data_IF_564199764858
#
_entry.id   IF_564199764858
#
_cell.length_a   1.000
_cell.length_b   1.000
_cell.length_c   1.000
_cell.angle_alpha   90.00
_cell.angle_beta   90.00
_cell.angle_gamma   90.00
#
_symmetry.space_group_name_H-M   'P 1'
#
loop_
_entity.id
_entity.type
_entity.pdbx_description
1 polymer ?
#
# COMPACT_ATOMS: atom_id res chain seq x y z
N UNK A 1 23.46 -7.54 -19.33
CA UNK A 1 23.73 -6.87 -18.72
C UNK A 1 23.73 -7.53 -17.13
N UNK A 2 24.23 -6.59 -16.63
CA UNK A 2 24.21 -7.47 -14.60
C UNK A 2 23.29 -6.72 -13.87
N UNK A 3 22.69 -7.87 -13.28
CA UNK A 3 21.04 -7.43 -12.71
C UNK A 3 21.21 -6.40 -11.79
N UNK A 4 22.72 -5.47 -11.80
CA UNK A 4 22.62 -4.19 -10.95
C UNK A 4 22.49 -3.00 -11.97
N UNK A 5 22.82 -2.91 -13.15
CA UNK A 5 23.02 -1.73 -14.08
C UNK A 5 21.03 -1.01 -13.99
N UNK A 6 20.49 -1.69 -13.07
CA UNK A 6 19.06 -0.86 -12.99
C UNK A 6 19.47 0.16 -12.16
N UNK A 7 20.37 -0.25 -10.99
CA UNK A 7 20.83 0.96 -10.45
C UNK A 7 22.15 1.50 -10.37
N UNK A 8 22.80 1.14 -10.71
CA UNK A 8 23.90 1.78 -11.24
C UNK A 8 24.46 2.64 -12.63
N UNK A 9 23.05 2.52 -13.39
CA UNK A 9 23.10 3.17 -14.83
C UNK A 9 22.56 4.49 -14.45
N UNK A 10 21.45 5.07 -13.31
CA UNK A 10 20.65 6.15 -12.81
C UNK A 10 21.71 6.99 -12.33
N UNK A 11 21.72 8.20 -13.74
CA UNK A 11 23.13 9.38 -13.53
C UNK A 11 22.83 10.31 -12.10
N UNK A 12 21.72 9.81 -10.92
CA UNK A 12 21.51 10.48 -10.23
C UNK A 12 22.27 9.80 -9.01
N UNK A 13 22.38 8.35 -9.64
CA UNK A 13 23.05 7.43 -8.52
C UNK A 13 24.28 7.52 -8.73
N UNK A 14 25.12 7.35 -10.16
CA UNK A 14 26.05 7.78 -10.40
C UNK A 14 26.94 9.18 -9.68
N UNK A 15 25.98 9.91 -9.50
CA UNK A 15 26.37 11.15 -9.37
C UNK A 15 26.58 11.03 -7.35
N UNK A 16 25.84 10.29 -6.95
CA UNK A 16 26.00 10.40 -5.21
C UNK A 16 27.52 9.48 -5.21
N UNK A 17 27.85 8.77 -6.27
CA UNK A 17 29.02 7.73 -5.38
C UNK A 17 29.93 8.76 -6.19
N UNK A 18 30.15 9.62 -6.97
CA UNK A 18 31.18 10.68 -7.43
C UNK A 18 31.50 11.21 -6.54
N UNK A 19 30.57 12.15 -5.89
CA UNK A 19 30.46 12.99 -4.79
C UNK A 19 31.65 12.24 -3.38
N UNK A 20 30.97 10.90 -3.37
CA UNK A 20 31.38 10.46 -2.13
C UNK A 20 32.90 9.50 -2.17
N UNK A 21 33.11 8.96 -3.29
CA UNK A 21 34.23 8.51 -3.70
C UNK A 21 35.15 9.49 -4.18
N UNK A 22 34.87 11.04 -4.82
CA UNK A 22 36.38 11.87 -4.51
C UNK A 22 36.51 12.28 -3.31
N UNK A 23 35.82 12.31 -2.38
CA UNK A 23 36.41 12.41 -0.78
C UNK A 23 36.99 11.28 -0.45
N UNK A 24 36.52 10.08 -0.06
CA UNK A 24 37.24 8.66 0.24
C UNK A 24 36.78 7.65 -0.69
N UNK A 25 37.79 7.03 -1.35
CA UNK A 25 37.27 5.83 -2.35
C UNK A 25 36.75 4.50 -0.86
N UNK A 26 35.84 4.26 -2.13
CA UNK A 26 35.42 3.01 -1.45
C UNK A 26 34.54 3.46 -0.13
N UNK A 27 34.18 4.03 0.44
CA UNK A 27 33.15 4.81 1.27
C UNK A 27 31.83 5.00 1.68
N UNK A 28 31.11 4.56 0.25
CA UNK A 28 30.19 4.28 -0.18
C UNK A 28 29.15 3.32 -0.39
N UNK A 29 28.39 3.14 -0.16
CA UNK A 29 27.48 1.97 -1.00
C UNK A 29 26.14 2.36 -1.05
N UNK A 30 25.32 1.30 -2.36
CA UNK A 30 24.36 1.44 -2.35
C UNK A 30 23.92 0.19 -1.21
N UNK A 31 22.65 0.33 -0.65
CA UNK A 31 22.21 -0.96 0.27
C UNK A 31 20.51 -1.35 0.67
N UNK A 32 20.39 -2.45 0.73
CA UNK A 32 18.98 -2.96 1.63
C UNK A 32 17.88 -3.35 0.56
N UNK A 33 16.84 -2.85 0.46
CA UNK A 33 15.35 -3.66 -0.18
C UNK A 33 16.06 -3.02 -1.81
N UNK A 34 16.54 -1.93 -2.29
CA UNK A 34 16.80 -1.80 -4.05
C UNK A 34 17.79 -2.91 -3.98
N UNK A 35 18.69 -3.64 -3.80
CA UNK A 35 19.90 -5.15 -4.03
C UNK A 35 18.66 -5.62 -4.21
N UNK A 36 17.77 -6.09 -2.97
CA UNK A 36 16.85 -7.29 -3.15
C UNK A 36 16.08 -6.87 -4.34
N UNK A 37 15.49 -5.99 -4.27
CA UNK A 37 14.97 -5.99 -5.32
C UNK A 37 14.86 -5.78 -7.14
N UNK A 38 16.14 -5.17 -7.09
CA UNK A 38 17.30 -5.71 -8.34
C UNK A 38 17.49 -7.22 -8.67
N UNK A 39 17.89 -8.12 -7.74
CA UNK A 39 17.88 -9.73 -7.60
C UNK A 39 16.67 -10.05 -8.20
N UNK A 40 15.48 -9.84 -7.83
CA UNK A 40 14.14 -10.38 -7.78
C UNK A 40 13.73 -9.73 -9.12
N UNK A 41 14.62 -9.20 -9.60
CA UNK A 41 13.71 -8.39 -10.64
C UNK A 41 12.48 -7.50 -11.01
N UNK A 42 12.57 -7.26 -9.28
CA UNK A 42 11.71 -5.99 -8.87
C UNK A 42 11.78 -4.63 -9.67
N UNK A 43 10.43 -3.79 -9.85
CA UNK A 43 10.61 -2.68 -9.93
C UNK A 43 11.38 -1.59 -8.57
N UNK A 44 12.45 -0.62 -8.86
CA UNK A 44 13.22 -0.38 -7.44
C UNK A 44 12.80 1.02 -7.63
N UNK A 45 12.22 1.42 -6.16
CA UNK A 45 11.41 2.25 -5.91
C UNK A 45 12.32 3.71 -5.86
N UNK A 46 13.11 3.35 -4.20
CA UNK A 46 13.85 3.81 -3.40
C UNK A 46 15.16 3.25 -3.62
N UNK A 47 16.67 3.72 -3.72
CA UNK A 47 17.62 3.67 -3.46
C UNK A 47 18.53 4.81 -2.09
N UNK A 48 18.83 3.67 -1.29
CA UNK A 48 19.38 4.08 0.45
C UNK A 48 21.06 3.85 0.00
N UNK A 49 21.57 4.86 0.59
CA UNK A 49 23.21 4.47 1.29
C UNK A 49 23.37 4.04 2.17
N UNK A 50 24.30 3.25 2.54
CA UNK A 50 25.38 3.72 3.57
C UNK A 50 26.88 4.39 3.51
N UNK A 51 27.64 4.38 4.24
CA UNK A 51 28.52 5.01 4.32
C UNK A 51 29.67 4.80 5.62
N UNK A 52 30.93 4.60 5.36
CA UNK A 52 31.79 4.53 6.10
C UNK A 52 31.77 6.11 7.12
N UNK A 53 31.28 7.37 6.45
CA UNK A 53 31.66 8.83 6.30
C UNK A 53 30.96 9.14 8.14
N UNK A 54 31.61 9.99 8.56
CA UNK A 54 30.49 10.41 9.79
C UNK A 54 29.35 11.58 9.14
N UNK A 55 28.23 11.88 9.98
CA UNK A 55 27.13 12.73 9.38
C UNK A 55 27.80 14.37 9.16
N UNK A 56 28.38 14.20 9.50
CA UNK A 56 29.28 15.85 9.66
C UNK A 56 30.11 16.10 8.45
N UNK A 57 30.47 14.98 8.20
CA UNK A 57 31.54 14.44 7.07
C UNK A 57 30.76 14.66 5.59
N UNK A 58 29.64 14.06 5.50
CA UNK A 58 28.25 13.82 4.82
C UNK A 58 27.20 15.10 4.44
N UNK A 59 27.46 16.29 5.32
CA UNK A 59 26.89 17.54 5.18
C UNK A 59 28.40 18.30 4.68
N UNK A 60 28.80 18.19 4.89
CA UNK A 60 30.41 18.96 4.11
C UNK A 60 30.70 18.80 2.82
N UNK A 61 30.34 17.52 2.23
CA UNK A 61 30.44 17.21 1.05
C UNK A 61 29.39 17.90 0.32
N UNK A 62 28.03 17.44 0.65
CA UNK A 62 26.86 18.16 0.23
C UNK A 62 26.93 19.39 -0.35
N UNK A 63 26.95 20.29 0.94
CA UNK A 63 27.58 21.51 1.17
C UNK A 63 28.43 22.46 -0.13
N UNK A 64 29.52 21.77 -0.15
CA UNK A 64 30.55 22.23 -0.85
C UNK A 64 30.46 21.76 -2.22
N UNK A 65 28.93 20.68 -3.03
CA UNK A 65 29.19 20.55 -3.75
C UNK A 65 27.76 21.67 -4.26
N UNK A 66 26.80 22.40 -2.91
CA UNK A 66 25.52 22.87 -3.53
C UNK A 66 24.64 21.97 -3.32
N UNK A 67 24.35 20.75 -2.92
CA UNK A 67 23.64 20.18 -3.12
C UNK A 67 22.38 20.23 -1.68
N UNK A 68 21.10 19.94 -2.27
CA UNK A 68 20.14 20.22 -1.27
C UNK A 68 19.98 18.94 -0.09
N UNK A 69 19.78 19.08 1.36
CA UNK A 69 20.28 18.26 2.24
C UNK A 69 18.85 18.19 3.35
N UNK A 70 17.98 17.26 4.14
CA UNK A 70 17.61 17.14 5.16
C UNK A 70 18.75 16.74 6.21
N UNK A 71 18.24 17.32 7.17
CA UNK A 71 19.35 16.70 8.13
C UNK A 71 18.73 16.28 9.36
N UNK A 72 17.20 16.07 9.41
CA UNK A 72 16.33 15.64 10.66
C UNK A 72 17.00 14.31 11.44
N UNK A 73 17.20 13.39 10.84
CA UNK A 73 17.91 12.04 11.03
C UNK A 73 19.41 12.12 11.14
N UNK A 74 20.14 12.99 11.24
CA UNK A 74 21.64 13.69 11.78
C UNK A 74 22.00 12.65 12.90
N UNK A 75 21.43 13.07 14.12
CA UNK A 75 21.45 12.44 15.79
C UNK A 75 21.55 10.49 15.39
N UNK A 76 20.70 10.07 13.97
CA UNK A 76 20.79 8.74 14.01
C UNK A 76 21.35 8.42 12.57
N UNK A 77 22.67 9.15 12.39
CA UNK A 77 23.41 8.97 11.62
C UNK A 77 23.27 9.04 9.65
N UNK A 78 21.77 9.42 9.83
CA UNK A 78 20.88 9.51 8.58
C UNK A 78 21.08 10.88 7.75
N UNK A 79 21.28 11.59 6.81
CA UNK A 79 21.25 12.30 5.81
C UNK A 79 20.54 12.44 4.61
N UNK A 80 19.32 13.34 4.20
CA UNK A 80 18.56 12.90 2.97
C UNK A 80 19.28 13.80 2.23
N UNK A 81 19.99 13.46 1.10
CA UNK A 81 20.63 14.40 -0.08
C UNK A 81 18.92 14.22 -0.83
N UNK A 82 19.18 15.49 -1.91
CA UNK A 82 18.03 15.55 -2.83
C UNK A 82 19.07 16.00 -4.39
N UNK A 83 18.65 15.13 -5.15
CA UNK A 83 19.68 15.57 -6.70
C UNK A 83 18.55 15.12 -7.49
N UNK A 84 18.19 15.84 -8.59
CA UNK A 84 17.63 16.01 -9.59
C UNK A 84 15.93 15.99 -8.83
N UNK A 85 15.91 16.75 -7.62
CA UNK A 85 14.16 16.48 -6.99
C UNK A 85 14.35 15.12 -6.45
N UNK A 86 15.21 14.05 -6.63
CA UNK A 86 14.95 12.81 -5.77
C UNK A 86 15.79 12.94 -4.71
N UNK A 87 14.86 12.01 -3.55
CA UNK A 87 15.81 12.13 -2.79
C UNK A 87 16.29 10.55 -2.37
N UNK A 88 17.43 10.48 -1.58
CA UNK A 88 18.69 9.64 -1.44
C UNK A 88 19.11 9.83 0.42
N UNK A 89 18.46 8.71 1.26
CA UNK A 89 19.06 8.66 2.42
C UNK A 89 20.26 7.95 2.43
N UNK A 90 21.28 8.58 3.19
CA UNK A 90 22.75 8.42 3.44
C UNK A 90 22.80 8.36 4.78
N UNK A 91 23.07 6.88 5.31
CA UNK A 91 23.12 6.24 6.67
C UNK A 91 24.72 6.19 6.87
N UNK A 92 25.76 6.81 7.56
CA UNK A 92 26.60 6.16 8.58
C UNK A 92 26.50 4.61 9.18
N UNK A 93 27.85 4.04 8.48
CA UNK A 93 27.31 2.60 9.34
C UNK A 93 27.35 3.14 10.70
N UNK A 94 27.10 1.90 11.58
CA UNK A 94 26.90 2.04 13.34
C UNK A 94 26.31 1.01 13.44
N UNK A 95 26.72 0.91 15.21
CA UNK A 95 26.13 -0.24 15.42
C UNK A 95 25.17 0.59 16.44
N UNK A 96 24.07 -0.01 17.30
CA UNK A 96 22.76 0.19 17.53
C UNK A 96 23.51 -0.55 19.32
N UNK A 97 24.17 0.79 20.12
CA UNK A 97 24.40 0.41 21.47
C UNK A 97 23.00 -0.22 21.91
N UNK A 98 21.78 0.55 22.77
CA UNK A 98 20.53 0.28 22.63
C UNK A 98 19.39 0.79 22.07
N UNK A 99 18.67 0.11 21.94
CA UNK A 99 17.12 0.33 21.33
C UNK A 99 15.76 0.25 22.19
N UNK A 100 15.13 1.61 21.82
CA UNK A 100 13.63 1.30 22.58
C UNK A 100 12.61 1.23 21.79
N UNK A 101 13.08 0.67 20.36
CA UNK A 101 11.95 0.86 19.50
C UNK A 101 11.69 1.80 18.22
N UNK A 102 12.12 3.08 19.05
CA UNK A 102 12.05 4.39 19.13
C UNK A 102 13.43 5.29 18.84
N UNK A 103 14.20 5.29 19.92
CA UNK A 103 15.36 5.92 19.91
C UNK A 103 16.43 4.43 20.34
N UNK A 104 17.64 4.98 18.86
CA UNK A 104 18.78 4.10 19.20
C UNK A 104 20.17 4.81 19.97
N UNK A 105 20.60 4.42 21.10
CA UNK A 105 22.09 5.32 20.85
C UNK A 105 22.83 4.70 19.99
N UNK A 106 23.56 5.16 19.04
CA UNK A 106 24.22 4.77 17.90
C UNK A 106 25.63 4.80 18.51
N UNK A 107 26.67 4.06 17.86
CA UNK A 107 28.02 4.10 18.18
C UNK A 107 28.11 4.09 16.23
N UNK A 108 29.02 5.15 15.91
CA UNK A 108 28.97 5.09 14.36
C UNK A 108 30.42 4.13 14.19
N UNK A 109 30.41 3.51 12.86
CA UNK A 109 31.02 2.52 12.60
C UNK A 109 31.88 2.80 11.15
N UNK A 110 33.00 2.25 11.09
CA UNK A 110 33.70 2.33 9.88
C UNK A 110 33.64 0.64 9.04
N UNK A 111 32.93 -0.38 10.09
CA UNK A 111 32.77 -1.79 9.48
C UNK A 111 31.68 -1.71 8.86
N UNK A 112 31.83 -2.24 7.30
CA UNK A 112 30.20 -2.72 6.65
C UNK A 112 29.76 -3.66 7.57
N UNK A 113 30.75 -4.88 7.94
CA UNK A 113 30.24 -6.01 8.36
C UNK A 113 29.29 -5.46 9.92
N UNK A 114 29.56 -4.68 10.79
CA UNK A 114 28.82 -4.36 11.79
C UNK A 114 27.74 -3.77 11.34
N UNK A 115 27.88 -2.89 10.11
CA UNK A 115 26.33 -2.10 10.02
C UNK A 115 25.61 -3.28 9.78
N UNK A 116 26.00 -4.43 8.66
CA UNK A 116 24.96 -5.54 8.82
C UNK A 116 24.78 -6.38 9.55
N UNK A 117 25.08 -6.74 10.66
CA UNK A 117 24.86 -7.51 11.99
C UNK A 117 23.78 -6.91 12.60
N UNK A 118 23.76 -5.37 12.68
CA UNK A 118 22.45 -4.79 13.36
C UNK A 118 20.94 -4.34 12.62
N UNK A 119 21.08 -4.87 11.11
CA UNK A 119 19.77 -5.00 10.23
C UNK A 119 18.93 -6.38 10.69
N UNK A 120 18.09 -6.10 10.44
CA UNK A 120 16.48 -7.06 10.21
C UNK A 120 16.76 -8.46 10.07
N UNK A 121 16.79 -8.50 8.50
CA UNK A 121 16.99 -9.64 7.92
C UNK A 121 18.20 -9.62 7.10
N UNK A 122 18.85 -11.05 6.70
CA UNK A 122 19.58 -11.23 6.00
C UNK A 122 19.47 -10.67 4.37
N UNK A 123 18.40 -10.89 3.95
CA UNK A 123 17.65 -10.37 2.53
C UNK A 123 18.06 -8.45 2.48
N UNK A 124 18.02 -7.94 3.76
CA UNK A 124 18.05 -6.25 3.55
C UNK A 124 19.71 -6.02 4.38
N UNK A 125 20.49 -6.80 3.85
CA UNK A 125 21.65 -6.10 4.79
C UNK A 125 23.32 -6.93 3.74
N UNK A 126 22.86 -6.38 2.37
CA UNK A 126 23.74 -7.07 1.48
C UNK A 126 23.78 -5.17 0.53
N UNK A 127 25.03 -4.92 0.09
CA UNK A 127 25.52 -3.78 0.30
C UNK A 127 26.51 -4.05 -1.49
N UNK A 128 26.39 -2.85 -2.17
CA UNK A 128 26.53 -2.92 -3.78
C UNK A 128 27.71 -1.40 -3.81
N UNK A 129 28.84 -1.68 -4.03
CA UNK A 129 29.88 -0.91 -4.59
C UNK A 129 29.35 -0.29 -6.09
N UNK A 130 30.01 1.02 -6.36
CA UNK A 130 30.02 1.59 -7.32
C UNK A 130 31.24 0.72 -8.95
N UNK A 131 31.69 0.08 -8.63
CA UNK A 131 31.51 -1.33 -9.28
C UNK A 131 30.98 -2.08 -9.58
N UNK A 132 29.81 -2.81 -8.64
CA UNK A 132 29.27 -3.80 -8.95
C UNK A 132 29.31 -4.84 -8.59
N UNK A 133 30.18 -4.47 -7.24
CA UNK A 133 30.54 -5.70 -6.20
C UNK A 133 29.68 -5.65 -5.67
N UNK A 134 28.79 -6.87 -5.32
CA UNK A 134 28.23 -6.80 -3.80
C UNK A 134 29.11 -7.61 -2.81
N UNK A 135 28.77 -7.07 -1.90
CA UNK A 135 29.14 -7.55 -0.29
C UNK A 135 28.01 -7.90 0.09
N UNK A 136 28.24 -9.31 0.89
CA UNK A 136 27.14 -9.93 1.31
C UNK A 136 27.41 -10.51 2.85
N UNK A 137 27.32 -10.08 3.66
CA UNK A 137 27.95 -9.88 5.07
C UNK A 137 27.28 -11.56 5.82
N UNK A 138 26.29 -11.45 5.32
CA UNK A 138 25.07 -12.38 5.90
C UNK A 138 24.80 -13.46 5.19
N UNK A 139 25.17 -13.74 3.78
CA UNK A 139 24.13 -14.70 3.43
C UNK A 139 23.32 -14.53 2.94
N UNK A 140 22.71 -13.18 2.51
CA UNK A 140 21.16 -12.72 2.52
C UNK A 140 21.06 -13.35 0.88
N UNK A 141 21.92 -13.09 0.04
CA UNK A 141 21.72 -13.39 -1.41
C UNK A 141 21.34 -15.08 -1.74
N UNK A 142 21.98 -15.72 -0.87
CA UNK A 142 21.48 -17.13 -0.92
C UNK A 142 19.98 -17.56 0.12
N UNK A 143 19.73 -16.40 0.72
CA UNK A 143 18.40 -16.85 1.44
C UNK A 143 17.55 -16.30 0.80
N UNK A 144 17.80 -15.25 -0.17
CA UNK A 144 17.12 -14.52 -1.42
C UNK A 144 16.34 -15.78 -2.67
N UNK A 145 17.55 -16.23 -2.87
CA UNK A 145 17.42 -17.13 -4.18
C UNK A 145 17.11 -18.75 -3.36
N UNK A 146 16.73 -18.88 -2.28
CA UNK A 146 15.84 -20.29 -1.73
C UNK A 146 14.36 -19.28 -0.80
N UNK A 147 14.36 -18.01 -0.88
CA UNK A 147 13.29 -17.67 -0.69
C UNK A 147 13.42 -17.90 1.20
N UNK A 148 14.18 -17.41 1.66
CA UNK A 148 13.91 -17.63 2.93
C UNK A 148 14.23 -16.19 3.84
N UNK A 149 13.18 -16.02 5.08
CA UNK A 149 13.07 -14.59 5.67
C UNK A 149 13.81 -14.99 6.72
N UNK A 150 15.21 -14.96 7.32
CA UNK A 150 16.16 -14.88 8.23
C UNK A 150 15.95 -13.65 8.91
N UNK A 151 16.14 -13.54 10.09
CA UNK A 151 16.41 -12.56 11.19
C UNK A 151 18.36 -12.71 11.13
N UNK A 152 19.06 -11.98 10.85
CA UNK A 152 20.22 -11.53 11.42
C UNK A 152 20.51 -11.98 13.31
N UNK A 153 21.26 -13.15 13.16
CA UNK A 153 21.36 -13.39 14.88
C UNK A 153 20.31 -13.83 15.34
N UNK A 154 19.97 -13.53 16.21
CA UNK A 154 18.78 -14.47 17.56
C UNK A 154 17.35 -13.34 17.30
N UNK A 155 16.58 -14.25 16.81
CA UNK A 155 15.35 -13.62 16.30
C UNK A 155 14.45 -13.07 17.46
N UNK A 156 14.09 -13.53 18.57
CA UNK A 156 13.91 -13.09 20.02
C UNK A 156 14.56 -11.70 20.16
N UNK A 157 15.83 -11.62 20.59
CA UNK A 157 16.77 -10.73 20.33
C UNK A 157 16.43 -9.31 19.40
N UNK A 158 16.19 -9.74 17.99
CA UNK A 158 15.86 -8.65 17.53
C UNK A 158 14.36 -8.62 17.10
N UNK A 159 13.78 -9.14 17.45
CA UNK A 159 12.35 -8.62 17.67
C UNK A 159 12.34 -7.53 19.22
N UNK A 160 12.83 -8.48 19.92
CA UNK A 160 12.99 -7.32 21.71
C UNK A 160 13.61 -5.95 21.21
N UNK A 161 14.29 -6.04 20.33
CA UNK A 161 14.95 -4.31 19.68
C UNK A 161 13.84 -3.66 19.23
N UNK A 162 12.96 -4.07 18.75
CA UNK A 162 12.09 -3.39 17.95
C UNK A 162 10.86 -4.32 17.23
N UNK A 163 9.72 -4.24 18.17
CA UNK A 163 8.57 -5.38 17.85
C UNK A 163 7.94 -5.35 16.70
N UNK A 164 8.05 -4.40 15.82
CA UNK A 164 7.94 -3.57 14.30
C UNK A 164 8.13 -5.21 13.75
N UNK A 165 9.68 -5.64 13.79
CA UNK A 165 9.76 -6.56 12.85
C UNK A 165 8.92 -7.72 12.65
N UNK A 166 7.80 -8.06 13.89
CA UNK A 166 7.12 -9.01 13.80
C UNK A 166 6.24 -8.51 12.35
N UNK A 167 5.71 -7.30 12.08
CA UNK A 167 4.97 -6.92 11.05
C UNK A 167 5.71 -6.72 9.55
N UNK A 168 7.02 -6.97 9.87
CA UNK A 168 7.79 -6.87 9.10
C UNK A 168 8.66 -8.02 8.15
N UNK A 169 8.76 -9.39 9.42
CA UNK A 169 8.81 -10.51 9.22
C UNK A 169 7.42 -10.98 7.93
N UNK A 170 6.30 -10.72 8.13
CA UNK A 170 5.28 -11.61 7.53
C UNK A 170 5.13 -10.43 6.40
N UNK A 171 5.57 -9.19 6.22
CA UNK A 171 5.78 -8.40 4.90
C UNK A 171 6.76 -9.28 3.91
N UNK A 172 7.83 -9.40 4.71
CA UNK A 172 8.90 -10.32 3.49
C UNK A 172 8.78 -12.24 3.33
N UNK A 173 7.77 -12.32 4.24
CA UNK A 173 6.90 -13.67 3.75
C UNK A 173 6.24 -13.38 2.57
N UNK A 174 5.34 -12.56 2.89
CA UNK A 174 4.36 -12.19 1.45
C UNK A 174 5.04 -11.80 -0.03
N UNK A 175 6.19 -11.38 0.17
CA UNK A 175 7.38 -10.80 -0.81
C UNK A 175 7.36 -12.34 -1.89
N UNK A 176 7.67 -13.23 -1.09
CA UNK A 176 7.62 -14.55 -1.33
C UNK A 176 6.55 -15.80 -2.10
N UNK A 177 5.49 -15.25 -1.34
CA UNK A 177 3.79 -15.93 -1.60
C UNK A 177 3.81 -16.95 -1.05
N UNK A 178 4.31 -17.74 -1.56
CA UNK A 178 3.85 -19.81 -1.54
C UNK A 178 4.77 -20.21 -0.76
N UNK A 179 5.73 -19.86 0.42
CA UNK A 179 6.55 -20.35 1.23
C UNK A 179 6.01 -20.39 2.63
N UNK A 180 5.93 -21.43 3.65
CA UNK A 180 5.23 -21.31 4.74
C UNK A 180 6.25 -20.79 5.68
N UNK A 181 5.60 -20.18 6.60
CA UNK A 181 6.84 -19.39 7.91
C UNK A 181 7.55 -20.37 8.62
N UNK A 182 9.20 -19.86 8.97
CA UNK A 182 9.62 -20.46 9.95
C UNK A 182 9.01 -21.05 11.18
N UNK A 183 8.78 -22.22 11.59
CA UNK A 183 7.97 -22.25 12.74
C UNK A 183 8.75 -22.16 14.14
N UNK A 184 10.43 -21.92 14.00
CA UNK A 184 10.86 -21.24 15.72
C UNK A 184 10.26 -19.83 15.70
N UNK A 185 10.67 -19.14 14.84
CA UNK A 185 10.29 -17.76 14.16
C UNK A 185 8.98 -17.40 14.68
N UNK A 186 7.89 -18.23 13.78
CA UNK A 186 6.62 -18.03 14.41
C UNK A 186 6.15 -17.96 15.95
N UNK A 187 7.44 -19.57 16.78
CA UNK A 187 7.15 -19.53 18.17
C UNK A 187 7.29 -18.03 18.56
N UNK A 188 8.22 -17.59 18.73
CA UNK A 188 8.95 -16.18 18.87
C UNK A 188 8.24 -15.35 19.08
N UNK A 189 7.64 -15.11 17.25
CA UNK A 189 6.96 -14.16 17.50
C UNK A 189 5.24 -14.34 18.28
N UNK A 190 5.28 -15.41 18.21
CA UNK A 190 3.94 -15.40 19.32
C UNK A 190 4.12 -15.24 20.92
N UNK A 191 5.29 -15.69 21.17
CA UNK A 191 5.67 -15.11 22.39
C UNK A 191 5.79 -14.16 22.74
N UNK A 192 6.47 -12.64 21.81
CA UNK A 192 6.18 -11.22 21.80
C UNK A 192 4.85 -10.98 21.22
N UNK A 193 3.94 -11.27 20.73
CA UNK A 193 2.72 -10.59 20.03
C UNK A 193 2.40 -9.49 20.75
N UNK A 194 2.21 -9.57 21.88
CA UNK A 194 1.31 -8.62 22.86
C UNK A 194 1.92 -7.49 23.23
N UNK A 195 3.33 -7.30 22.67
CA UNK A 195 4.54 -6.24 22.97
C UNK A 195 4.33 -5.51 21.50
N UNK A 196 3.83 -6.08 20.08
CA UNK A 196 3.27 -5.17 19.60
C UNK A 196 2.35 -3.68 19.59
N UNK A 197 1.53 -3.48 20.86
CA UNK A 197 0.93 -2.63 21.73
C UNK A 197 1.53 -1.41 21.82
N UNK A 198 3.55 -1.65 22.25
CA UNK A 198 4.29 -0.32 22.25
C UNK A 198 4.36 0.84 20.72
N UNK A 199 4.73 0.00 19.59
CA UNK A 199 4.72 0.38 18.37
C UNK A 199 3.67 1.10 17.87
N UNK A 200 4.26 2.40 17.43
CA UNK A 200 3.33 3.47 17.07
C UNK A 200 2.05 2.79 15.95
N UNK A 201 1.08 3.15 15.87
CA UNK A 201 -0.23 2.85 15.23
C UNK A 201 -0.14 3.17 13.96
N UNK A 202 0.97 3.79 13.54
CA UNK A 202 1.27 4.56 11.80
C UNK A 202 2.54 3.49 11.26
N UNK A 203 3.44 3.29 12.27
CA UNK A 203 4.55 2.51 11.63
C UNK A 203 3.75 0.95 11.33
N UNK A 204 2.69 0.36 12.42
CA UNK A 204 1.83 -0.78 12.32
C UNK A 204 1.23 -0.59 11.28
N UNK A 205 0.32 0.62 10.53
CA UNK A 205 -0.30 0.46 9.76
C UNK A 205 0.27 0.11 8.43
N UNK A 206 1.42 1.24 8.45
CA UNK A 206 2.15 1.24 6.99
C UNK A 206 2.91 -0.26 6.74
N UNK A 207 3.09 -1.14 7.87
CA UNK A 207 3.35 -2.80 7.03
C UNK A 207 2.33 -3.05 6.92
N UNK A 208 1.30 -3.44 7.74
CA UNK A 208 0.02 -3.78 7.34
C UNK A 208 -0.12 -3.88 5.56
N UNK A 209 -0.62 -2.34 5.33
CA UNK A 209 -0.83 -1.42 4.22
C UNK A 209 -0.09 -2.09 3.07
N UNK A 210 1.78 -2.24 3.47
CA UNK A 210 2.16 -2.87 2.47
C UNK A 210 2.42 -4.37 2.44
N UNK A 211 1.71 -4.90 3.11
CA UNK A 211 1.73 -6.51 3.00
C UNK A 211 0.40 -6.70 2.30
N UNK A 212 -0.82 -6.12 2.40
CA UNK A 212 -1.57 -5.99 1.29
C UNK A 212 -1.46 -5.81 -0.10
N UNK A 213 -0.31 -4.64 -0.28
CA UNK A 213 0.19 -3.99 -1.39
C UNK A 213 0.91 -5.24 -2.40
N UNK A 214 1.51 -6.76 -1.94
CA UNK A 214 1.94 -7.42 -2.14
C UNK A 214 0.95 -8.30 -3.09
N UNK A 215 2.14 -8.84 -4.12
CA UNK A 215 1.54 -9.86 -4.95
C UNK A 215 0.49 -10.79 -4.55
N UNK A 216 1.27 -11.68 -3.40
CA UNK A 216 0.69 -13.01 -3.10
C UNK A 216 1.00 -12.90 -1.37
N UNK A 217 -0.27 -12.31 -0.47
CA UNK A 217 -0.18 -12.00 0.89
C UNK A 217 -0.51 -13.31 1.63
N UNK A 218 -1.23 -14.25 0.79
CA UNK A 218 -2.02 -14.95 1.23
C UNK A 218 -1.01 -15.89 2.46
N UNK A 219 -0.21 -16.52 2.26
CA UNK A 219 0.57 -17.24 2.85
C UNK A 219 0.58 -16.27 4.18
N UNK A 220 0.87 -15.21 4.19
CA UNK A 220 1.78 -14.43 5.36
C UNK A 220 0.15 -13.98 6.16
N UNK A 221 -1.13 -13.25 5.34
CA UNK A 221 -2.13 -13.16 6.14
C UNK A 221 -2.48 -14.42 6.64
N UNK A 222 -2.99 -15.56 6.48
CA UNK A 222 -2.89 -17.09 6.97
C UNK A 222 -2.04 -17.40 8.49
N UNK A 223 -0.88 -17.09 8.48
CA UNK A 223 0.18 -17.28 9.23
C UNK A 223 -0.02 -16.30 10.28
N UNK A 224 -0.48 -14.90 10.06
CA UNK A 224 -1.08 -13.87 11.02
C UNK A 224 -2.12 -14.32 11.91
N UNK A 225 -3.14 -14.80 10.99
CA UNK A 225 -4.16 -14.99 11.03
C UNK A 225 -4.43 -16.50 12.91
N UNK A 226 -3.85 -17.38 11.95
CA UNK A 226 -3.26 -18.57 12.91
C UNK A 226 -2.40 -18.15 14.15
N UNK A 227 -2.56 -17.24 14.29
CA UNK A 227 -1.26 -16.63 15.62
C UNK A 227 -2.53 -15.46 16.58
N UNK A 228 -3.37 -15.38 16.01
CA UNK A 228 -4.60 -14.39 16.44
C UNK A 228 -4.09 -12.93 16.07
N UNK A 229 -2.94 -12.72 15.48
CA UNK A 229 -2.55 -11.07 14.85
C UNK A 229 -3.36 -10.30 14.72
N UNK A 230 -4.00 -10.79 13.63
CA UNK A 230 -5.39 -9.88 12.88
C UNK A 230 -6.29 -9.73 13.54
N UNK A 231 -6.87 -10.62 14.88
CA UNK A 231 -8.07 -10.10 15.57
C UNK A 231 -7.74 -9.01 16.16
N UNK A 232 -6.70 -8.72 17.15
CA UNK A 232 -6.06 -7.32 17.21
C UNK A 232 -6.65 -6.03 16.19
N UNK A 233 -6.46 -6.37 15.23
CA UNK A 233 -6.64 -5.20 14.24
C UNK A 233 -8.00 -5.10 13.37
N UNK A 234 -8.45 -6.38 13.06
CA UNK A 234 -9.65 -6.85 12.05
C UNK A 234 -10.96 -7.35 12.97
N UNK A 235 -10.94 -7.14 14.11
CA UNK A 235 -11.68 -7.85 14.98
C UNK A 235 -12.70 -9.09 14.30
N UNK A 236 -11.90 -10.24 14.78
CA UNK A 236 -11.92 -11.70 14.90
C UNK A 236 -12.39 -11.79 13.22
N UNK A 237 -11.35 -11.04 12.41
CA UNK A 237 -11.16 -11.53 11.02
C UNK A 237 -10.10 -12.70 10.36
N UNK A 238 -10.01 -13.59 9.77
CA UNK A 238 -9.04 -14.78 9.41
C UNK A 238 -9.27 -14.35 8.12
N UNK A 239 -7.97 -15.01 7.47
CA UNK A 239 -7.87 -15.43 5.65
C UNK A 239 -9.41 -15.73 5.66
N UNK A 240 -10.49 -15.45 4.33
CA UNK A 240 -11.67 -16.13 4.18
C UNK A 240 -11.51 -15.94 2.18
N UNK A 241 -12.09 -17.18 1.70
CA UNK A 241 -12.02 -17.82 0.20
C UNK A 241 -12.26 -16.24 -0.45
N UNK A 242 -13.20 -15.14 -0.43
CA UNK A 242 -12.95 -14.19 -0.92
C UNK A 242 -11.80 -13.04 -0.87
N UNK A 243 -11.50 -13.29 -0.13
CA UNK A 243 -9.52 -12.36 -0.51
C UNK A 243 -9.15 -13.36 -1.58
N UNK A 244 -8.65 -14.70 -0.67
CA UNK A 244 -7.73 -15.62 -2.11
C UNK A 244 -8.57 -15.52 -3.50
N UNK A 245 -9.79 -15.51 -3.32
CA UNK A 245 -10.24 -15.18 -4.79
C UNK A 245 -9.97 -13.88 -5.62
N UNK A 246 -9.78 -12.92 -5.06
CA UNK A 246 -9.83 -11.48 -5.04
C UNK A 246 -8.13 -11.44 -5.70
N UNK A 247 -7.45 -12.10 -4.89
CA UNK A 247 -5.62 -12.12 -5.19
C UNK A 247 -5.50 -12.96 -6.59
N UNK A 248 -6.01 -14.10 -6.83
CA UNK A 248 -6.17 -14.47 -7.88
C UNK A 248 -6.66 -14.00 -9.04
N UNK A 249 -8.09 -13.45 -9.07
CA UNK A 249 -8.28 -12.33 -9.85
C UNK A 249 -7.57 -11.62 -10.54
N UNK A 250 -7.06 -10.69 -9.37
CA UNK A 250 -6.22 -9.43 -9.63
C UNK A 250 -4.75 -9.94 -10.72
N UNK A 251 -4.56 -11.26 -10.51
CA UNK A 251 -3.59 -12.09 -10.97
C UNK A 251 -3.77 -12.30 -12.61
N UNK A 252 -4.88 -12.61 -12.71
CA UNK A 252 -4.99 -13.36 -13.48
C UNK A 252 -5.70 -12.61 -14.58
N UNK A 253 -5.89 -11.00 -14.47
CA UNK A 253 -6.85 -9.97 -15.53
C UNK A 253 -5.60 -8.65 -15.34
N UNK A 254 -4.40 -9.20 -14.42
CA UNK A 254 -3.32 -8.10 -14.38
C UNK A 254 -3.70 -6.58 -13.78
N UNK A 255 -4.51 -6.62 -13.24
CA UNK A 255 -5.50 -5.25 -12.22
C UNK A 255 -3.92 -4.91 -11.26
N UNK A 256 -4.09 -3.60 -11.12
CA UNK A 256 -3.61 -2.50 -10.38
C UNK A 256 -3.99 -3.30 -8.19
N UNK A 257 -3.23 -3.60 -8.06
CA UNK A 257 -3.37 -3.82 -6.47
C UNK A 257 -4.10 -2.69 -5.88
N UNK A 258 -5.09 -2.96 -4.99
CA UNK A 258 -5.72 -1.77 -4.10
C UNK A 258 -5.90 -2.48 -2.70
N UNK A 259 -4.30 -1.94 -1.90
CA UNK A 259 -4.98 -2.02 -0.54
C UNK A 259 -6.31 -2.07 0.57
N UNK A 260 -6.56 -1.05 -0.11
CA UNK A 260 -8.01 -1.07 0.63
C UNK A 260 -9.15 -1.51 0.22
N UNK A 261 -9.43 -2.00 -1.09
CA UNK A 261 -10.13 -3.14 -1.67
C UNK A 261 -9.85 -4.30 -0.71
N UNK A 262 -8.18 -4.60 -1.26
CA UNK A 262 -8.37 -6.39 -0.01
C UNK A 262 -8.38 -6.23 1.40
N UNK A 263 -8.48 -5.00 2.05
CA UNK A 263 -9.14 -5.02 3.27
C UNK A 263 -10.33 -4.98 3.73
N UNK A 264 -11.11 -4.31 2.98
CA UNK A 264 -12.72 -4.42 2.64
C UNK A 264 -12.89 -5.60 2.94
N UNK A 265 -12.33 -6.98 1.37
CA UNK A 265 -13.13 -8.00 1.76
C UNK A 265 -12.39 -8.85 2.63
N UNK A 266 -11.39 -8.70 3.29
CA UNK A 266 -10.72 -9.42 4.64
C UNK A 266 -12.03 -8.93 5.92
N UNK A 267 -12.23 -7.85 5.72
CA UNK A 267 -13.22 -7.48 7.11
C UNK A 267 -14.66 -8.25 6.94
N UNK A 268 -14.92 -8.61 5.60
CA UNK A 268 -16.34 -8.98 5.26
C UNK A 268 -17.16 -8.00 4.36
N UNK A 269 -16.62 -6.59 4.46
CA UNK A 269 -17.22 -5.64 4.23
C UNK A 269 -17.88 -5.09 4.96
N UNK A 270 -17.90 -5.46 6.48
CA UNK A 270 -18.60 -4.55 7.33
C UNK A 270 -18.45 -3.48 7.67
N UNK A 271 -19.12 -2.91 7.59
CA UNK A 271 -19.53 -1.63 8.10
C UNK A 271 -18.88 -1.43 9.57
N UNK A 272 -19.32 -1.79 10.23
CA UNK A 272 -18.47 -1.86 11.83
C UNK A 272 -17.58 -2.32 12.47
N UNK A 273 -16.91 -2.99 11.59
CA UNK A 273 -15.05 -3.33 11.54
C UNK A 273 -14.64 -2.67 10.48
N UNK A 274 -15.28 -1.52 9.39
CA UNK A 274 -14.75 -0.66 9.04
C UNK A 274 -14.45 0.79 10.12
N UNK A 275 -15.63 1.03 10.39
CA UNK A 275 -15.54 2.14 11.41
C UNK A 275 -14.45 1.87 12.74
N UNK A 276 -14.38 0.14 13.24
CA UNK A 276 -13.48 0.11 14.29
C UNK A 276 -12.02 0.16 14.00
N UNK A 277 -12.04 -0.17 12.68
CA UNK A 277 -10.14 0.12 12.03
C UNK A 277 -9.85 1.66 12.12
N UNK A 278 -10.92 2.46 11.37
CA UNK A 278 -10.54 3.79 11.24
C UNK A 278 -10.27 4.14 12.29
N UNK A 279 -11.07 4.13 13.60
CA UNK A 279 -11.00 4.17 14.94
C UNK A 279 -9.48 3.86 15.54
N UNK A 280 -8.91 2.43 15.55
CA UNK A 280 -7.80 1.91 16.06
C UNK A 280 -6.73 2.23 14.79
N UNK A 281 -6.89 2.30 13.57
CA UNK A 281 -5.65 2.41 12.74
C UNK A 281 -5.68 4.02 11.92
N UNK A 282 -4.00 4.73 11.99
CA UNK A 282 -4.44 5.88 11.52
C UNK A 282 -4.77 5.96 9.88
N UNK A 283 -5.64 5.77 9.02
CA UNK A 283 -6.10 5.44 7.59
C UNK A 283 -5.46 7.15 7.36
N UNK A 284 -5.40 7.58 5.90
CA UNK A 284 -5.56 8.25 5.32
C UNK A 284 -7.46 8.86 4.95
N UNK A 285 -7.81 9.96 5.05
CA UNK A 285 -8.65 10.49 5.08
C UNK A 285 -9.35 9.58 3.60
N UNK A 286 -8.82 9.39 2.55
CA UNK A 286 -9.37 9.24 1.35
C UNK A 286 -8.54 7.33 1.51
N UNK A 287 -7.97 6.35 2.40
CA UNK A 287 -8.54 5.07 2.26
C UNK A 287 -9.89 4.71 3.14
N UNK A 288 -9.81 5.86 4.48
CA UNK A 288 -11.00 5.71 5.16
C UNK A 288 -12.29 5.75 4.66
N UNK A 289 -12.16 6.93 3.63
CA UNK A 289 -13.55 7.49 2.51
C UNK A 289 -13.64 6.20 1.46
N UNK A 290 -12.78 5.49 1.40
CA UNK A 290 -12.71 4.58 0.27
C UNK A 290 -13.39 2.94 1.18
N UNK A 291 -12.50 3.00 2.09
CA UNK A 291 -13.61 1.48 3.21
C UNK A 291 -14.75 1.66 3.13
N UNK A 292 -14.81 2.97 3.77
CA UNK A 292 -16.85 2.93 4.16
C UNK A 292 -17.50 3.03 2.85
N UNK A 293 -16.97 3.51 1.97
CA UNK A 293 -17.46 3.42 0.65
C UNK A 293 -18.04 2.15 0.19
N UNK A 294 -16.81 0.90 0.21
CA UNK A 294 -16.92 -0.12 -0.14
C UNK A 294 -17.51 -1.63 1.06
N UNK A 295 -18.03 -0.60 1.89
CA UNK A 295 -19.09 -1.11 2.87
C UNK A 295 -20.00 -0.76 3.47
N UNK A 296 -20.89 0.20 2.71
CA UNK A 296 -22.00 0.78 2.76
C UNK A 296 -23.25 -0.06 1.66
N UNK A 297 -22.47 -0.38 0.50
CA UNK A 297 -23.25 -0.13 -0.82
C UNK A 297 -24.02 -1.94 -0.88
N UNK A 298 -25.00 -1.44 -0.66
CA UNK A 298 -26.73 -2.48 -0.14
C UNK A 298 -27.10 -2.90 -1.15
N UNK A 299 -26.57 -2.33 -2.66
CA UNK A 299 -27.25 -3.35 -3.64
C UNK A 299 -26.46 -4.14 -4.53
N UNK A 300 -27.55 -5.38 -4.83
CA UNK A 300 -26.97 -6.28 -5.25
C UNK A 300 -26.43 -6.41 -6.14
N UNK A 301 -25.42 -6.79 -6.71
CA UNK A 301 -24.56 -6.50 -7.88
C UNK A 301 -24.54 -8.15 -8.10
N UNK A 302 -25.18 -8.45 -9.97
CA UNK A 302 -24.44 -10.01 -9.66
C UNK A 302 -24.26 -10.21 -11.52
N UNK A 303 -23.62 -11.37 -11.62
CA UNK A 303 -22.96 -11.69 -13.21
C UNK A 303 -24.03 -11.50 -13.79
N UNK A 304 -25.29 -11.16 -13.90
CA UNK A 304 -26.14 -11.55 -14.86
C UNK A 304 -26.96 -9.86 -14.98
N UNK A 305 -26.62 -9.05 -15.15
CA UNK A 305 -26.90 -7.44 -14.71
C UNK A 305 -27.40 -7.20 -16.07
N UNK A 306 -28.80 -6.65 -16.25
CA UNK A 306 -29.06 -5.73 -17.63
C UNK A 306 -28.37 -4.40 -17.63
N UNK A 307 -27.97 -3.97 -18.85
CA UNK A 307 -27.01 -3.29 -19.29
C UNK A 307 -27.69 -1.53 -18.82
N UNK A 308 -29.42 -1.38 -18.73
CA UNK A 308 -29.70 -0.67 -17.93
C UNK A 308 -29.53 -0.41 -16.15
N UNK A 309 -29.05 -1.86 -15.60
CA UNK A 309 -28.88 -1.44 -14.12
C UNK A 309 -27.39 -1.31 -14.04
N UNK A 310 -26.68 -1.93 -15.32
CA UNK A 310 -25.08 -1.47 -15.13
C UNK A 310 -25.05 0.00 -15.21
N UNK A 311 -25.66 0.82 -15.99
CA UNK A 311 -25.44 2.28 -16.86
C UNK A 311 -26.04 2.76 -15.30
N UNK A 312 -26.98 2.58 -14.67
CA UNK A 312 -27.48 3.25 -13.76
C UNK A 312 -26.48 3.06 -11.95
N UNK A 313 -26.05 2.00 -12.28
CA UNK A 313 -25.21 1.86 -10.77
C UNK A 313 -23.33 2.23 -11.41
N UNK A 314 -23.25 2.66 -12.39
CA UNK A 314 -21.86 3.72 -12.87
C UNK A 314 -21.86 4.99 -12.93
N UNK A 315 -23.58 5.35 -13.04
CA UNK A 315 -23.78 7.08 -12.75
C UNK A 315 -23.87 7.15 -11.25
N UNK A 316 -23.92 6.14 -10.08
CA UNK A 316 -23.85 6.45 -9.15
C UNK A 316 -22.80 6.59 -8.34
N UNK A 317 -22.16 5.62 -8.49
CA UNK A 317 -21.07 4.44 -7.94
C UNK A 317 -19.76 5.46 -8.42
N UNK A 318 -19.71 6.20 -9.79
CA UNK A 318 -19.04 6.77 -10.90
C UNK A 318 -18.16 5.12 -11.29
N UNK A 319 -16.96 5.21 -12.24
CA UNK A 319 -16.42 3.70 -12.68
C UNK A 319 -15.60 3.35 -11.62
N UNK A 320 -14.63 4.11 -11.11
CA UNK A 320 -13.82 3.49 -9.93
C UNK A 320 -14.67 2.65 -8.53
N UNK A 321 -15.21 3.20 -8.33
CA UNK A 321 -16.29 2.83 -7.55
C UNK A 321 -17.22 1.33 -7.84
N UNK A 322 -17.84 1.59 -9.32
CA UNK A 322 -18.53 0.47 -9.55
C UNK A 322 -17.31 -0.94 -10.24
N UNK A 323 -16.33 -0.61 -10.13
CA UNK A 323 -15.32 -1.48 -10.83
C UNK A 323 -14.89 -2.14 -9.44
N UNK A 324 -14.67 -1.36 -8.58
CA UNK A 324 -14.47 -2.16 -6.83
C UNK A 324 -15.45 -2.87 -6.32
N UNK A 325 -16.88 -2.34 -7.00
CA UNK A 325 -17.67 -3.21 -6.47
C UNK A 325 -18.13 -4.75 -7.36
N UNK A 326 -17.79 -4.08 -8.57
CA UNK A 326 -17.58 -6.07 -9.21
C UNK A 326 -16.87 -6.42 -8.46
N UNK A 327 -15.24 -6.18 -8.12
CA UNK A 327 -14.59 -7.34 -7.87
C UNK A 327 -14.98 -7.70 -6.48
N UNK A 328 -15.34 -7.02 -5.59
CA UNK A 328 -15.70 -7.34 -4.50
C UNK A 328 -16.88 -8.86 -4.61
N UNK A 329 -17.84 -8.10 -5.66
CA UNK A 329 -18.90 -9.71 -5.88
C UNK A 329 -18.59 -10.72 -6.44
N UNK A 330 -17.33 -10.31 -7.71
CA UNK A 330 -16.61 -11.23 -8.44
C UNK A 330 -16.07 -12.36 -7.73
N UNK A 331 -15.45 -11.66 -6.66
CA UNK A 331 -14.27 -12.22 -5.74
C UNK A 331 -15.28 -13.36 -4.37
N UNK A 332 -16.62 -12.90 -4.19
CA UNK A 332 -17.69 -13.60 -3.17
C UNK A 332 -18.19 -14.61 -4.11
N UNK A 333 -18.49 -14.58 -5.43
CA UNK A 333 -19.33 -15.65 -6.39
C UNK A 333 -18.50 -17.09 -6.37
N UNK A 334 -18.79 -18.07 -5.70
CA UNK A 334 -18.30 -19.34 -5.40
C UNK A 334 -18.50 -20.18 -6.87
N UNK A 335 -19.11 -19.39 -7.46
CA UNK A 335 -19.33 -20.02 -8.74
C UNK A 335 -18.37 -19.75 -10.79
N UNK A 336 -17.45 -20.15 -10.36
CA UNK A 336 -16.44 -19.91 -11.56
C UNK A 336 -16.67 -19.75 -12.91
N UNK A 337 -17.73 -20.77 -12.97
CA UNK A 337 -18.58 -20.67 -14.06
C UNK A 337 -18.88 -18.94 -15.20
N UNK A 338 -19.07 -18.09 -13.92
CA UNK A 338 -19.63 -16.74 -14.00
C UNK A 338 -18.23 -15.71 -14.29
N UNK A 339 -17.09 -16.05 -14.84
CA UNK A 339 -16.25 -15.38 -14.99
C UNK A 339 -16.19 -14.34 -16.03
N UNK A 340 -16.69 -14.41 -17.27
CA UNK A 340 -16.37 -14.24 -18.38
C UNK A 340 -18.15 -12.75 -18.14
N UNK A 341 -18.60 -12.85 -17.80
CA UNK A 341 -19.66 -11.87 -17.22
C UNK A 341 -19.36 -11.03 -16.45
N UNK A 342 -18.57 -11.38 -15.39
CA UNK A 342 -18.20 -10.80 -14.25
C UNK A 342 -16.53 -9.66 -15.16
N UNK A 343 -16.33 -10.50 -15.65
CA UNK A 343 -14.93 -9.47 -16.69
C UNK A 343 -15.31 -8.62 -17.62
N UNK A 344 -16.99 -8.93 -18.46
CA UNK A 344 -17.60 -8.33 -19.16
C UNK A 344 -17.97 -7.16 -18.14
N UNK A 345 -18.55 -7.02 -17.52
CA UNK A 345 -19.18 -6.19 -16.42
C UNK A 345 -17.81 -4.92 -15.91
N UNK A 346 -16.71 -5.50 -15.77
CA UNK A 346 -15.87 -4.93 -15.48
C UNK A 346 -14.97 -3.73 -16.45
N UNK A 347 -14.96 -4.23 -17.53
CA UNK A 347 -14.54 -4.04 -19.11
C UNK A 347 -15.45 -2.93 -19.85
N UNK A 348 -16.85 -2.95 -19.18
CA UNK A 348 -17.86 -2.09 -19.81
C UNK A 348 -17.21 -0.90 -18.88
N UNK A 349 -17.15 -0.70 -17.74
CA UNK A 349 -17.26 0.76 -16.93
C UNK A 349 -16.38 1.16 -17.57
N UNK A 350 -15.00 0.80 -18.44
CA UNK A 350 -13.67 1.50 -18.72
C UNK A 350 -14.44 2.16 -20.16
N UNK A 351 -15.07 2.06 -20.82
CA UNK A 351 -15.69 2.81 -21.91
C UNK A 351 -17.05 3.60 -21.82
N UNK A 352 -17.48 3.64 -20.66
CA UNK A 352 -18.81 4.15 -20.37
C UNK A 352 -18.51 5.87 -19.82
N UNK A 353 -19.17 7.02 -20.51
CA UNK A 353 -19.16 8.30 -20.18
C UNK A 353 -20.50 8.46 -19.28
N UNK A 354 -19.88 9.26 -18.31
CA UNK A 354 -21.07 9.80 -17.19
C UNK A 354 -22.08 10.59 -18.30
N UNK A 355 -23.45 10.54 -18.53
CA UNK A 355 -24.41 11.15 -19.24
C UNK A 355 -24.51 12.59 -17.81
N UNK A 356 -24.95 14.01 -18.84
CA UNK A 356 -24.92 14.80 -17.85
C UNK A 356 -26.16 14.96 -17.85
N UNK A 357 -26.51 15.64 -16.58
CA UNK A 357 -28.04 15.53 -16.40
C UNK A 357 -28.47 17.39 -16.63
N UNK A 358 -29.35 17.56 -17.24
CA UNK A 358 -29.63 18.84 -17.81
C UNK A 358 -30.44 20.36 -17.05
N UNK A 359 -31.18 19.74 -16.03
CA UNK A 359 -32.03 20.53 -15.49
C UNK A 359 -31.06 21.15 -14.25
N UNK A 360 -31.32 22.22 -13.52
CA UNK A 360 -30.69 23.36 -12.66
C UNK A 360 -31.86 23.74 -11.76
N UNK A 361 -31.48 24.52 -10.58
CA UNK A 361 -31.27 24.70 -9.61
C UNK A 361 -32.63 26.35 -10.04
N UNK A 362 -32.58 26.72 -10.73
CA UNK A 362 -33.09 27.64 -11.79
C UNK A 362 -34.43 27.00 -12.52
N UNK A 363 -34.47 26.12 -13.05
CA UNK A 363 -35.21 25.28 -13.52
C UNK A 363 -36.83 25.30 -12.22
N UNK A 364 -36.52 24.58 -11.35
CA UNK A 364 -37.01 24.60 -9.66
C UNK A 364 -37.83 25.87 -9.53
N UNK A 365 -37.10 26.60 -9.43
CA UNK A 365 -37.23 27.91 -8.52
C UNK A 365 -38.31 28.74 -9.72
N UNK A 366 -37.97 28.48 -10.94
CA UNK A 366 -39.14 29.17 -11.84
C UNK A 366 -40.32 28.52 -12.30
N UNK A 367 -40.48 27.43 -11.03
CA UNK A 367 -41.38 26.79 -10.79
C UNK A 367 -42.23 27.03 -9.47
N UNK A 368 -41.87 28.28 -8.91
CA UNK A 368 -42.09 28.99 -7.58
C UNK A 368 -41.66 28.08 -6.18
N UNK A 369 -41.08 27.28 -6.39
CA UNK A 369 -40.67 26.56 -5.30
C UNK A 369 -39.21 27.71 -4.64
N UNK A 370 -39.47 28.34 -3.17
CA UNK A 370 -38.28 28.90 -2.71
C UNK A 370 -37.38 28.67 -2.51
N UNK A 371 -35.92 29.65 -2.92
CA UNK A 371 -34.38 28.80 -2.51
C UNK A 371 -34.38 28.08 -1.44
N UNK A 372 -33.88 27.13 -1.37
CA UNK A 372 -33.08 26.36 -0.27
C UNK A 372 -33.03 24.80 -0.56
N UNK A 373 -32.92 23.98 0.73
CA UNK A 373 -32.91 22.34 0.43
C UNK A 373 -33.92 21.75 -0.54
N UNK A 374 -35.20 22.17 -0.02
CA UNK A 374 -36.08 21.72 -1.00
C UNK A 374 -35.62 21.57 -2.34
N UNK A 375 -35.48 22.75 -3.16
CA UNK A 375 -34.81 22.67 -4.26
C UNK A 375 -33.54 21.27 -4.65
N UNK A 376 -33.40 21.45 -3.92
CA UNK A 376 -31.90 20.37 -4.02
C UNK A 376 -32.59 19.19 -4.19
N UNK A 377 -33.69 18.83 -3.23
CA UNK A 377 -33.91 17.50 -2.79
C UNK A 377 -35.20 16.83 -4.38
N UNK A 378 -35.83 17.79 -4.47
CA UNK A 378 -36.55 18.04 -6.03
C UNK A 378 -35.76 17.53 -7.08
N UNK A 379 -34.35 18.45 -7.50
CA UNK A 379 -33.56 18.30 -8.37
C UNK A 379 -33.13 16.38 -8.04
N UNK A 380 -32.50 16.48 -7.41
CA UNK A 380 -32.08 15.15 -7.22
C UNK A 380 -33.26 13.71 -7.44
N UNK A 381 -34.53 14.06 -7.27
CA UNK A 381 -35.67 13.14 -7.00
C UNK A 381 -36.01 12.82 -9.00
N UNK A 382 -35.39 13.97 -9.37
CA UNK A 382 -35.59 14.05 -11.05
C UNK A 382 -34.50 13.23 -11.71
N UNK A 383 -33.17 13.37 -10.67
CA UNK A 383 -31.97 13.04 -11.54
C UNK A 383 -32.22 11.05 -11.12
N UNK A 384 -32.79 11.15 -9.99
CA UNK A 384 -32.59 9.65 -9.29
C UNK A 384 -33.94 9.14 -11.00
N UNK A 385 -34.87 9.63 -11.09
CA UNK A 385 -35.84 9.36 -11.80
C UNK A 385 -35.30 8.91 -13.09
N UNK A 386 -34.68 10.08 -13.94
CA UNK A 386 -33.68 10.01 -15.20
C UNK A 386 -33.22 8.72 -15.28
N UNK A 387 -32.30 8.62 -14.28
CA UNK A 387 -31.27 7.86 -14.17
C UNK A 387 -31.53 5.88 -14.09
N UNK A 388 -32.54 5.99 -13.73
CA UNK A 388 -33.55 4.71 -13.54
C UNK A 388 -34.56 4.36 -14.67
N UNK A 389 -34.23 5.44 -15.68
CA UNK A 389 -34.92 4.98 -17.21
C UNK A 389 -34.05 5.63 -18.05
N UNK A 390 -32.74 4.98 -17.92
CA UNK A 390 -31.81 4.90 -18.77
C UNK A 390 -31.27 5.81 -19.13
N UNK A 391 -31.23 7.10 -18.96
CA UNK A 391 -30.67 7.85 -18.86
C UNK A 391 -31.71 8.81 -20.67
N UNK A 392 -32.18 8.62 -21.02
CA UNK A 392 -33.23 8.72 -22.41
C UNK A 392 -34.38 9.63 -22.71
N UNK A 393 -34.82 10.19 -21.65
CA UNK A 393 -35.30 12.00 -21.62
C UNK A 393 -34.86 12.24 -21.68
N UNK A 394 -35.10 13.53 -22.85
CA UNK A 394 -34.73 14.68 -23.17
C UNK A 394 -35.21 16.11 -21.63
N UNK A 395 -34.68 16.88 -22.35
CA UNK A 395 -34.90 18.24 -21.42
C UNK A 395 -36.17 18.64 -21.38
N UNK A 396 -37.01 18.40 -22.09
CA UNK A 396 -38.39 18.66 -22.44
C UNK A 396 -38.96 17.49 -21.03
N UNK A 397 -38.93 16.47 -21.57
CA UNK A 397 -39.47 15.03 -20.66
C UNK A 397 -38.81 15.55 -19.17
N UNK A 398 -37.85 15.91 -18.99
CA UNK A 398 -37.35 16.66 -17.37
C UNK A 398 -38.30 17.57 -16.79
N UNK A 399 -38.37 18.63 -17.94
CA UNK A 399 -39.04 19.66 -17.43
C UNK A 399 -40.43 19.21 -16.89
N UNK A 400 -41.26 18.50 -17.74
CA UNK A 400 -42.53 17.84 -17.71
C UNK A 400 -42.46 17.07 -15.93
N UNK A 401 -41.97 16.00 -15.94
CA UNK A 401 -41.70 14.99 -14.80
C UNK A 401 -41.16 16.46 -13.15
N UNK A 402 -40.42 17.13 -13.65
CA UNK A 402 -40.33 17.99 -12.54
C UNK A 402 -41.29 18.79 -12.20
N UNK A 403 -41.98 19.21 -13.33
CA UNK A 403 -43.38 19.93 -12.74
C UNK A 403 -44.80 19.14 -12.01
N UNK A 404 -44.54 17.63 -12.25
CA UNK A 404 -45.17 17.28 -11.75
C UNK A 404 -45.20 16.48 -10.07
N UNK A 405 -43.47 16.51 -10.14
CA UNK A 405 -43.03 16.48 -8.54
C UNK A 405 -43.21 17.70 -7.92
N UNK A 406 -43.06 19.15 -8.67
CA UNK A 406 -43.34 19.86 -7.54
C UNK A 406 -44.99 20.09 -7.83
N UNK A 407 -45.71 20.52 -8.61
CA UNK A 407 -47.18 19.92 -7.84
C UNK A 407 -47.65 18.86 -6.73
N UNK A 408 -46.51 17.51 -6.80
CA UNK A 408 -47.20 16.99 -5.59
C UNK A 408 -46.62 16.89 -4.51
N UNK A 409 -45.65 18.73 -4.25
CA UNK A 409 -45.16 19.22 -3.04
C UNK A 409 -45.79 20.26 -2.73
N UNK A 410 -46.54 21.13 -3.62
CA UNK A 410 -47.21 21.95 -3.07
C UNK A 410 -49.04 21.74 -2.43
#
# INVERSE_FOLDING_TARGET
MSRFSLILEQSDVAQVFDLFEAYQKNSIFVVGGSIRDALLNREITDIDFATSLEPKTITKILNKENIKFIDVGIDHGTVTAIINERKFEITTFRNDIFTDGRHAQVSFSNSLEEDALRRDFTINAMYLDKGGNLFDPTDGKKDLENRIVRFIGNPDERIKEDYLRILRYFRFLALFGDIPPDAEVMKTITTNLDKLSVVSKERQWNELKSILSLAAPNNAISAMSEIGLLEDYFDGTGINDAFVNLIEIESRISLSIDPILRLSILIENSLDKANTIIKKLPLSKSDSTDLLKLSTLNKKIVSYMSMKEVRYLLYLLGRDGFQKQILVNWAKDKNNKNEVNWRSLYEVAQSWEKPSFTLTAKDVINMGISEGPMVGAILKEVEDWWAENDFIDDKFSLIERLKAIVQSKK
#
